data_IF_129232575330
#
_entry.id   IF_129232575330
#
_cell.length_a   1.000
_cell.length_b   1.000
_cell.length_c   1.000
_cell.angle_alpha   90.00
_cell.angle_beta   90.00
_cell.angle_gamma   90.00
#
_symmetry.space_group_name_H-M   'P 1'
#
loop_
_entity.id
_entity.type
_entity.pdbx_description
1 polymer ?
#
# COMPACT_ATOMS: atom_id res chain seq x y z
N UNK A 1 7.10 -23.65 -16.17
CA UNK A 1 7.57 -22.67 -15.23
C UNK A 1 7.32 -21.32 -15.19
N UNK A 2 5.79 -20.95 -15.83
CA UNK A 2 5.38 -19.90 -16.77
C UNK A 2 4.89 -18.68 -15.46
N UNK A 3 6.05 -18.22 -15.24
CA UNK A 3 5.36 -17.11 -14.18
C UNK A 3 4.06 -16.18 -14.88
N UNK A 4 3.13 -16.61 -14.41
CA UNK A 4 1.76 -16.11 -15.22
C UNK A 4 1.86 -14.16 -15.51
N UNK A 5 1.01 -14.14 -16.87
CA UNK A 5 1.26 -12.70 -17.37
C UNK A 5 -0.02 -12.08 -16.03
N UNK A 6 -0.44 -12.58 -15.53
CA UNK A 6 -1.50 -12.46 -14.81
C UNK A 6 -0.90 -10.90 -13.80
N UNK A 7 0.41 -11.01 -12.96
CA UNK A 7 1.01 -10.12 -12.58
C UNK A 7 1.08 -8.39 -13.42
N UNK A 8 1.52 -8.47 -14.64
CA UNK A 8 1.26 -7.84 -15.35
C UNK A 8 0.13 -6.33 -15.43
N UNK A 9 -0.74 -6.77 -16.29
CA UNK A 9 -2.32 -6.18 -15.95
C UNK A 9 -2.76 -6.01 -14.54
N UNK A 10 -2.33 -6.36 -13.64
CA UNK A 10 -3.53 -5.84 -12.06
C UNK A 10 -2.82 -4.72 -12.08
N UNK A 11 -2.21 -3.58 -12.34
CA UNK A 11 -0.96 -2.34 -11.91
C UNK A 11 -1.79 -1.41 -12.31
N UNK A 12 -2.16 -1.68 -13.71
CA UNK A 12 -2.34 -0.55 -14.59
C UNK A 12 -3.71 0.44 -13.98
N UNK A 13 -4.54 -0.10 -12.86
CA UNK A 13 -5.66 0.42 -12.93
C UNK A 13 -5.45 0.85 -11.00
N UNK A 14 -4.20 0.76 -10.89
CA UNK A 14 -4.33 1.53 -9.69
C UNK A 14 -3.32 3.16 -9.44
N UNK A 15 -4.07 3.70 -8.41
CA UNK A 15 -3.77 5.26 -8.57
C UNK A 15 -2.42 5.77 -7.50
N UNK A 16 -1.52 5.98 -8.01
CA UNK A 16 -0.21 6.63 -7.56
C UNK A 16 -0.09 7.81 -7.01
N UNK A 17 0.24 8.38 -5.91
CA UNK A 17 0.70 9.61 -5.29
C UNK A 17 2.32 9.11 -5.28
N UNK A 18 3.36 10.58 -6.44
CA UNK A 18 4.81 10.52 -5.72
C UNK A 18 5.15 11.30 -4.66
N UNK A 19 5.84 10.98 -3.68
CA UNK A 19 5.92 11.26 -2.80
C UNK A 19 7.10 11.74 -2.38
N UNK A 20 8.35 11.60 -3.01
CA UNK A 20 9.82 11.49 -3.45
C UNK A 20 10.40 12.02 -4.35
N UNK A 21 11.24 13.08 -4.46
CA UNK A 21 12.05 13.54 -5.57
C UNK A 21 11.39 14.90 -6.02
N UNK A 22 11.85 15.14 -7.47
CA UNK A 22 11.39 16.47 -8.62
C UNK A 22 10.05 16.31 -8.95
N UNK A 23 8.97 15.45 -8.82
CA UNK A 23 7.89 15.19 -9.25
C UNK A 23 7.00 14.86 -8.24
N UNK A 24 7.32 15.56 -6.75
CA UNK A 24 6.21 15.79 -5.92
C UNK A 24 5.38 16.57 -5.84
N UNK A 25 4.09 16.21 -5.82
CA UNK A 25 3.02 17.33 -5.69
C UNK A 25 2.22 17.16 -6.87
N UNK A 26 3.37 16.21 -7.90
CA UNK A 26 1.88 16.03 -9.60
C UNK A 26 1.01 15.01 -8.58
N UNK A 27 0.08 15.34 -9.10
CA UNK A 27 -1.35 14.76 -8.26
C UNK A 27 -1.48 13.29 -8.41
N UNK A 28 -1.95 12.10 -7.93
CA UNK A 28 -2.45 11.04 -7.80
C UNK A 28 -2.76 10.56 -9.72
N UNK A 29 -2.05 9.84 -10.12
CA UNK A 29 -1.60 9.53 -11.48
C UNK A 29 -2.22 8.10 -12.10
N UNK A 30 -2.64 7.31 -12.73
CA UNK A 30 -2.95 6.63 -13.13
C UNK A 30 -0.91 5.70 -13.60
N UNK A 31 -1.34 4.31 -13.24
CA UNK A 31 -0.06 3.83 -13.85
C UNK A 31 -0.56 3.55 -15.35
N UNK A 32 0.50 3.80 -16.01
CA UNK A 32 0.48 3.14 -17.41
C UNK A 32 0.83 1.64 -16.94
N UNK A 33 2.48 2.01 -17.81
CA UNK A 33 2.79 0.43 -17.63
C UNK A 33 4.18 0.10 -16.35
N UNK A 34 4.44 -1.06 -15.89
CA UNK A 34 5.55 -1.58 -15.17
C UNK A 34 6.38 -2.24 -15.96
N UNK A 35 7.25 -1.69 -16.40
CA UNK A 35 8.90 -2.42 -16.84
C UNK A 35 9.28 -3.15 -15.52
N UNK A 36 9.45 -4.45 -15.32
CA UNK A 36 10.05 -5.31 -14.54
C UNK A 36 11.61 -4.80 -15.12
N UNK A 37 11.56 -5.02 -15.90
CA UNK A 37 13.64 -5.25 -16.35
C UNK A 37 14.34 -3.95 -15.73
N UNK A 38 13.32 -2.70 -15.74
CA UNK A 38 14.42 -1.78 -14.81
C UNK A 38 13.72 -1.46 -14.01
N UNK A 39 12.90 -2.41 -13.18
CA UNK A 39 11.73 -2.20 -11.61
C UNK A 39 11.60 -0.95 -11.37
N UNK A 40 10.80 -0.13 -12.97
CA UNK A 40 10.76 1.08 -13.07
C UNK A 40 9.34 0.97 -13.14
N UNK A 41 8.01 2.23 -12.69
CA UNK A 41 6.88 2.49 -12.81
C UNK A 41 6.55 3.99 -14.10
N UNK A 42 6.04 3.61 -14.93
CA UNK A 42 5.60 4.59 -15.58
C UNK A 42 4.07 5.50 -15.46
N UNK A 43 3.64 6.73 -14.67
CA UNK A 43 3.11 7.01 -14.86
C UNK A 43 2.21 8.33 -15.64
N UNK A 44 0.86 7.99 -15.84
CA UNK A 44 0.49 9.05 -16.92
C UNK A 44 0.71 10.51 -16.95
N UNK A 45 0.84 11.15 -16.13
CA UNK A 45 0.84 13.14 -16.01
C UNK A 45 2.59 13.06 -16.05
N UNK A 46 3.24 12.01 -15.53
CA UNK A 46 4.66 12.18 -15.29
C UNK A 46 5.43 11.84 -16.97
N UNK A 47 5.61 12.81 -17.66
CA UNK A 47 6.50 13.10 -19.38
C UNK A 47 7.47 14.08 -18.76
N UNK A 48 8.53 14.03 -19.81
CA UNK A 48 9.38 15.16 -19.70
C UNK A 48 9.28 15.64 -21.41
N UNK A 49 9.40 16.66 -22.06
CA UNK A 49 9.53 16.84 -23.46
C UNK A 49 11.07 17.01 -23.70
N UNK A 50 11.05 16.50 -24.92
CA UNK A 50 12.45 15.81 -25.65
C UNK A 50 12.43 17.10 -26.33
N UNK A 51 13.38 17.51 -26.98
CA UNK A 51 14.26 18.35 -27.77
C UNK A 51 13.34 18.38 -29.23
N UNK A 52 12.74 17.19 -29.57
CA UNK A 52 12.42 16.47 -30.96
C UNK A 52 10.38 17.06 -30.58
N UNK A 53 10.04 17.70 -29.54
CA UNK A 53 8.87 18.09 -29.52
C UNK A 53 8.09 16.46 -28.87
N UNK A 54 8.54 15.31 -28.60
CA UNK A 54 7.73 14.40 -28.44
C UNK A 54 8.10 14.17 -26.82
N UNK A 55 6.69 13.47 -26.06
CA UNK A 55 6.69 13.66 -24.68
C UNK A 55 7.48 12.27 -24.35
N UNK A 56 8.02 11.98 -23.49
CA UNK A 56 8.50 10.93 -23.01
C UNK A 56 8.07 10.75 -21.43
N UNK A 57 7.80 9.48 -20.84
CA UNK A 57 7.00 9.16 -19.68
C UNK A 57 8.78 8.80 -18.78
N UNK A 58 8.69 9.72 -17.86
CA UNK A 58 9.73 9.71 -16.59
C UNK A 58 9.36 7.86 -16.02
N UNK A 59 10.86 7.66 -15.65
CA UNK A 59 10.74 6.43 -14.88
C UNK A 59 10.80 6.61 -13.16
N UNK A 60 9.79 5.97 -12.49
CA UNK A 60 9.38 6.34 -11.05
C UNK A 60 10.39 5.06 -10.46
N UNK A 61 10.72 4.83 -9.81
CA UNK A 61 10.97 3.87 -8.59
C UNK A 61 9.51 3.38 -8.08
N UNK A 62 9.14 2.23 -7.49
CA UNK A 62 8.09 2.49 -6.70
C UNK A 62 8.01 2.65 -5.49
N UNK A 63 9.11 2.07 -4.85
CA UNK A 63 9.20 2.91 -3.61
C UNK A 63 9.11 3.81 -3.14
N UNK A 64 8.98 5.20 -3.99
CA UNK A 64 8.92 6.35 -4.09
C UNK A 64 7.09 6.87 -3.97
N UNK A 65 6.51 6.09 -4.72
CA UNK A 65 5.37 6.36 -4.67
C UNK A 65 4.36 5.78 -3.65
N UNK A 66 3.19 6.40 -3.35
CA UNK A 66 2.48 5.80 -2.38
C UNK A 66 0.93 5.59 -2.85
N UNK A 67 0.19 4.07 -2.83
CA UNK A 67 -1.09 3.73 -3.03
C UNK A 67 -2.00 4.52 -2.80
N UNK A 68 -2.69 5.31 -3.81
CA UNK A 68 -3.84 5.90 -2.89
C UNK A 68 -5.59 5.58 -3.00
N UNK A 69 -5.66 4.73 -4.52
CA UNK A 69 -6.80 4.16 -4.66
C UNK A 69 -6.38 2.85 -4.82
N UNK A 70 -6.95 1.44 -4.74
CA UNK A 70 -6.73 -0.29 -4.98
C UNK A 70 -7.98 -0.27 -5.96
N UNK A 71 -8.11 -1.17 -6.89
CA UNK A 71 -8.70 -1.61 -7.07
C UNK A 71 -8.73 -3.03 -6.75
N UNK A 72 -10.35 -3.40 -6.33
CA UNK A 72 -10.68 -4.64 -5.24
C UNK A 72 -10.84 -5.51 -6.37
N UNK A 73 -10.16 -7.00 -6.85
CA UNK A 73 -10.44 -7.88 -7.26
C UNK A 73 -9.92 -9.40 -6.11
N UNK A 74 -10.87 -10.14 -7.20
CA UNK A 74 -11.07 -11.46 -5.96
C UNK A 74 -9.72 -11.86 -5.33
N UNK A 75 -8.44 -11.80 -5.97
CA UNK A 75 -7.41 -12.39 -5.44
C UNK A 75 -7.09 -11.06 -4.75
N UNK A 76 -7.24 -9.84 -4.86
CA UNK A 76 -6.39 -8.69 -3.99
C UNK A 76 -6.86 -8.81 -2.75
N UNK A 77 -8.63 -8.92 -2.70
CA UNK A 77 -9.01 -9.16 -1.31
C UNK A 77 -8.50 -10.60 -0.59
N UNK A 78 -8.02 -11.52 -1.20
CA UNK A 78 -7.14 -12.72 -0.34
C UNK A 78 -6.02 -12.55 0.09
N UNK A 79 -4.95 -11.37 -0.78
CA UNK A 79 -4.07 -11.09 -0.01
C UNK A 79 -3.78 -10.43 0.68
N UNK A 80 -5.27 -9.16 0.62
CA UNK A 80 -4.84 -8.31 1.95
C UNK A 80 -5.81 -9.01 3.09
N UNK A 81 -6.73 -9.96 3.34
CA UNK A 81 -6.75 -10.77 4.39
C UNK A 81 -6.05 -11.35 4.72
N UNK A 82 -5.17 -12.25 4.09
CA UNK A 82 -3.86 -13.10 4.57
C UNK A 82 -2.52 -12.27 5.22
N UNK A 83 -2.53 -10.72 4.47
CA UNK A 83 -1.47 -10.27 5.42
C UNK A 83 -2.06 -9.05 6.66
N UNK A 84 -3.47 -9.05 6.54
CA UNK A 84 -3.86 -8.46 7.61
C UNK A 84 -3.64 -10.15 9.00
N UNK A 85 -4.28 -10.90 8.86
CA UNK A 85 -4.12 -12.09 9.58
C UNK A 85 -2.21 -12.22 10.12
N UNK A 86 -1.88 -12.08 9.16
CA UNK A 86 -0.07 -12.17 9.78
C UNK A 86 0.72 -11.29 10.44
N UNK A 87 0.02 -9.93 10.15
CA UNK A 87 0.18 -8.51 10.98
C UNK A 87 -0.67 -8.77 12.10
N UNK A 88 -1.33 -9.22 12.28
CA UNK A 88 -1.98 -9.35 13.56
C UNK A 88 -1.65 -10.60 14.39
N UNK A 89 -1.00 -11.40 13.99
CA UNK A 89 -0.35 -12.79 14.55
C UNK A 89 0.87 -11.78 15.21
N UNK A 90 1.61 -11.07 13.99
CA UNK A 90 2.94 -10.73 14.40
C UNK A 90 2.73 -9.29 15.35
N UNK A 91 2.00 -8.65 15.53
CA UNK A 91 2.78 -7.30 16.21
C UNK A 91 1.33 -7.58 17.87
N UNK A 92 1.21 -8.75 17.92
CA UNK A 92 0.15 -8.86 19.30
C UNK A 92 -0.75 -7.58 19.44
N UNK A 93 -1.99 -8.67 19.90
CA UNK A 93 -3.30 -7.05 20.06
C UNK A 93 -2.59 -6.17 21.37
N UNK A 94 -1.39 -6.22 22.03
CA UNK A 94 -1.27 -6.05 23.38
C UNK A 94 -0.15 -5.13 23.23
N UNK A 95 0.25 -4.16 22.40
CA UNK A 95 0.72 -2.31 22.65
C UNK A 95 -0.24 -1.59 22.58
N UNK A 96 -1.22 -1.28 23.24
CA UNK A 96 -1.52 -0.29 23.30
C UNK A 96 -3.10 0.09 23.27
N UNK A 97 -4.21 -0.96 23.86
CA UNK A 97 -5.45 -0.60 24.29
C UNK A 97 -5.95 -1.40 26.07
N UNK A 98 -4.93 -0.39 27.04
CA UNK A 98 -5.67 -0.67 27.86
C UNK A 98 -7.54 0.14 27.76
N UNK A 99 -8.48 -0.75 28.18
CA UNK A 99 -9.94 0.17 28.22
C UNK A 99 -9.81 -0.80 29.61
N UNK A 100 -10.08 0.51 30.55
CA UNK A 100 -10.42 0.41 31.58
C UNK A 100 -11.41 -0.41 32.59
N UNK A 101 -12.00 -1.01 31.83
CA UNK A 101 -13.06 -1.49 32.35
C UNK A 101 -12.23 -3.22 33.00
N UNK A 102 -10.82 -3.16 33.17
CA UNK A 102 -10.66 -4.54 34.16
C UNK A 102 -10.18 -4.18 35.15
N UNK A 103 -10.01 -2.52 35.18
CA UNK A 103 -9.45 -2.19 37.15
C UNK A 103 -10.38 -2.50 37.84
N UNK A 104 -12.06 -2.27 38.18
CA UNK A 104 -13.01 -2.02 38.83
C UNK A 104 -13.22 -3.71 39.15
N UNK A 105 -13.16 -5.31 38.19
CA UNK A 105 -13.31 -6.04 39.09
C UNK A 105 -12.63 -6.81 40.08
N UNK A 106 -11.06 -6.40 40.32
CA UNK A 106 -10.32 -6.58 41.23
C UNK A 106 -10.48 -6.17 42.52
N UNK A 107 -11.26 -5.42 42.80
CA UNK A 107 -11.46 -4.64 44.54
C UNK A 107 -12.41 -4.93 45.12
N UNK A 108 -13.79 -5.69 44.35
CA UNK A 108 -14.72 -6.38 44.93
C UNK A 108 -14.74 -7.71 45.81
N UNK A 109 -13.72 -8.64 45.42
CA UNK A 109 -13.54 -9.78 45.37
C UNK A 109 -13.21 -9.69 47.34
N UNK A 110 -11.97 -8.66 47.65
CA UNK A 110 -11.57 -8.40 48.53
C UNK A 110 -12.19 -8.23 50.29
N UNK A 111 -13.14 -7.97 50.07
CA UNK A 111 -14.32 -7.59 50.96
C UNK A 111 -15.44 -8.62 51.71
N UNK A 112 -15.54 -9.64 50.91
CA UNK A 112 -15.94 -10.75 51.28
C UNK A 112 -15.56 -12.20 52.05
N UNK A 113 -14.58 -11.87 52.69
CA UNK A 113 -13.76 -12.98 54.20
C UNK A 113 -13.11 -12.06 54.88
N UNK A 114 -13.84 -11.31 56.07
CA UNK A 114 -13.47 -11.11 56.75
C UNK A 114 -15.43 -10.77 57.72
#
# INVERSE_FOLDING_TARGET
MSILPWCVLDIFLFSLQVVRGHYKGQQVGKVVQSYRKKFVIYIEKIQRDKVNGATVYVGIHPSKCVIVKLKMDKDRKKIIERRAKGRAAVLGKDKGKYTEETAATATTTAMETS
#
